data_IF_361419859165
#
_entry.id   IF_361419859165
#
_cell.length_a   1.000
_cell.length_b   1.000
_cell.length_c   1.000
_cell.angle_alpha   90.00
_cell.angle_beta   90.00
_cell.angle_gamma   90.00
#
_symmetry.space_group_name_H-M   'P 1'
#
loop_
_entity.id
_entity.type
_entity.pdbx_description
1 polymer ?
#
# COMPACT_ATOMS: atom_id res chain seq x y z
N UNK A 1 -8.54 10.43 -6.84
CA UNK A 1 -8.98 9.45 -6.98
C UNK A 1 -10.70 9.43 -7.62
N UNK A 2 -10.67 8.98 -8.98
CA UNK A 2 -12.06 8.68 -9.58
C UNK A 2 -13.20 8.89 -8.81
N UNK A 3 -14.47 8.87 -8.84
CA UNK A 3 -15.34 8.54 -8.06
C UNK A 3 -15.85 7.20 -7.99
N UNK A 4 -16.40 6.19 -7.05
CA UNK A 4 -16.79 5.03 -6.73
C UNK A 4 -18.58 4.89 -7.29
N UNK A 5 -18.43 4.27 -8.19
CA UNK A 5 -19.83 3.76 -8.84
C UNK A 5 -20.28 2.08 -9.24
N UNK A 6 -21.33 1.70 -8.94
CA UNK A 6 -21.96 0.70 -8.91
C UNK A 6 -22.71 0.33 -10.45
N UNK A 7 -22.91 -0.40 -11.07
CA UNK A 7 -23.20 -0.88 -12.50
C UNK A 7 -23.45 -2.67 -12.19
N UNK A 8 -22.22 -3.02 -13.23
CA UNK A 8 -22.36 -4.69 -13.58
C UNK A 8 -20.55 -4.96 -12.32
N UNK A 9 -21.63 -4.67 -11.22
CA UNK A 9 -20.01 -4.54 -9.85
C UNK A 9 -19.61 -3.41 -9.68
N UNK A 10 -18.62 -2.49 -8.65
CA UNK A 10 -17.78 -1.76 -8.21
C UNK A 10 -16.60 -1.27 -9.21
N UNK A 11 -17.25 -0.50 -9.65
CA UNK A 11 -16.02 0.60 -10.56
C UNK A 11 -15.47 1.80 -10.03
N UNK A 12 -14.32 2.30 -10.85
CA UNK A 12 -13.91 3.59 -10.93
C UNK A 12 -14.26 4.09 -11.83
N UNK A 13 -14.82 5.71 -12.14
CA UNK A 13 -14.92 6.36 -12.89
C UNK A 13 -15.89 6.99 -13.80
N UNK A 14 -16.12 7.71 -14.87
CA UNK A 14 -17.39 8.00 -15.46
C UNK A 14 -18.57 6.70 -15.49
N UNK A 15 -17.84 6.06 -16.55
CA UNK A 15 -18.93 4.90 -17.31
C UNK A 15 -18.44 3.70 -16.82
N UNK A 16 -19.70 2.31 -17.10
CA UNK A 16 -18.71 1.09 -16.55
C UNK A 16 -18.27 0.40 -17.79
N UNK A 17 -17.09 -0.41 -17.36
CA UNK A 17 -16.59 -0.88 -18.26
C UNK A 17 -17.41 -1.82 -19.18
N UNK A 18 -18.25 -2.42 -18.61
CA UNK A 18 -19.31 -3.27 -18.95
C UNK A 18 -20.13 -2.79 -20.27
N UNK A 19 -21.10 -1.56 -19.67
CA UNK A 19 -22.25 -1.37 -20.66
C UNK A 19 -21.83 -0.03 -21.30
N UNK A 20 -20.54 0.84 -20.47
CA UNK A 20 -20.69 2.40 -21.23
C UNK A 20 -21.56 3.46 -20.99
N UNK A 21 -22.63 2.80 -19.89
CA UNK A 21 -23.33 3.69 -19.31
C UNK A 21 -22.97 4.35 -17.75
N UNK A 22 -23.08 5.71 -17.33
CA UNK A 22 -22.72 5.90 -16.10
C UNK A 22 -23.44 4.87 -15.11
N UNK A 23 -23.27 4.41 -13.78
CA UNK A 23 -23.30 3.64 -12.68
C UNK A 23 -23.95 4.80 -11.61
N UNK A 24 -24.57 4.10 -10.70
CA UNK A 24 -25.01 4.94 -9.37
C UNK A 24 -23.75 5.11 -8.72
N UNK A 25 -23.60 6.33 -8.20
CA UNK A 25 -22.46 7.32 -6.85
C UNK A 25 -22.78 6.38 -6.06
N UNK A 26 -21.83 5.76 -5.83
CA UNK A 26 -21.50 5.12 -4.31
C UNK A 26 -20.62 6.04 -3.52
N UNK A 27 -19.96 6.71 -3.97
CA UNK A 27 -19.07 7.68 -3.60
C UNK A 27 -18.28 8.35 -3.45
N UNK A 28 -18.50 9.92 -3.69
CA UNK A 28 -17.77 10.97 -4.43
C UNK A 28 -16.37 10.99 -4.40
N UNK A 29 -15.35 11.92 -4.79
CA UNK A 29 -13.85 11.40 -4.74
C UNK A 29 -13.26 11.96 -3.02
N UNK A 30 -14.40 12.97 -2.63
CA UNK A 30 -13.74 13.85 -1.35
C UNK A 30 -14.20 12.75 -0.44
N UNK A 31 -15.28 12.08 0.01
CA UNK A 31 -15.52 10.63 0.64
C UNK A 31 -14.63 9.48 0.16
N UNK A 32 -14.39 9.03 -0.74
CA UNK A 32 -13.26 8.46 -1.15
C UNK A 32 -12.29 9.10 -0.43
N UNK A 33 -11.39 9.78 -0.36
CA UNK A 33 -10.55 10.57 0.17
C UNK A 33 -10.56 10.42 1.15
N UNK A 34 -11.54 10.56 2.23
CA UNK A 34 -11.34 10.69 3.59
C UNK A 34 -11.76 9.62 4.20
N UNK A 35 -12.53 8.43 3.67
CA UNK A 35 -12.65 6.83 4.03
C UNK A 35 -11.55 6.20 4.02
N UNK A 36 -10.67 6.47 2.73
CA UNK A 36 -9.26 5.70 2.22
C UNK A 36 -8.26 5.76 3.17
N UNK A 37 -8.31 7.35 3.72
CA UNK A 37 -7.44 7.64 4.73
C UNK A 37 -7.68 7.56 6.13
N UNK A 38 -8.82 7.28 6.33
CA UNK A 38 -9.49 7.08 8.18
C UNK A 38 -8.78 5.61 7.73
N UNK A 39 -9.34 4.68 7.12
CA UNK A 39 -9.54 3.15 6.73
C UNK A 39 -7.77 2.65 7.24
N UNK A 40 -6.70 3.58 6.38
CA UNK A 40 -5.61 3.20 6.02
C UNK A 40 -5.15 3.64 7.39
N UNK A 41 -4.90 4.51 8.35
CA UNK A 41 -5.06 4.81 9.69
C UNK A 41 -5.53 3.93 11.05
N UNK A 42 -6.44 3.17 10.54
CA UNK A 42 -7.11 2.02 11.48
C UNK A 42 -6.58 1.08 10.94
N UNK A 43 -6.24 0.31 9.69
CA UNK A 43 -5.87 -0.61 9.57
C UNK A 43 -4.37 -0.83 9.70
N UNK A 44 -3.39 0.18 9.71
CA UNK A 44 -1.90 0.13 9.22
C UNK A 44 -1.57 1.25 10.62
N UNK A 45 -1.82 1.85 11.78
CA UNK A 45 -0.98 2.74 12.64
C UNK A 45 -1.90 2.65 13.50
N UNK A 46 -3.35 3.08 14.05
CA UNK A 46 -3.61 2.81 15.19
C UNK A 46 -5.36 2.54 15.30
N UNK A 47 -5.54 0.86 15.61
CA UNK A 47 -6.83 0.08 15.30
C UNK A 47 -7.32 0.96 17.11
N UNK A 48 -6.74 0.98 17.62
CA UNK A 48 -6.96 1.17 18.76
C UNK A 48 -7.42 2.35 19.48
N UNK A 49 -6.88 3.73 18.89
CA UNK A 49 -7.86 4.52 18.62
C UNK A 49 -9.01 5.20 17.92
N UNK A 50 -9.44 3.97 17.56
CA UNK A 50 -10.89 4.21 16.89
C UNK A 50 -11.76 3.26 17.29
N UNK A 51 -11.24 2.45 18.00
CA UNK A 51 -12.27 1.63 19.10
C UNK A 51 -12.11 0.32 18.46
N UNK A 52 -11.33 0.04 17.05
CA UNK A 52 -11.58 -1.07 16.57
C UNK A 52 -10.28 -2.31 17.10
N UNK A 53 -10.51 -3.76 16.58
CA UNK A 53 -9.43 -4.67 17.40
C UNK A 53 -9.22 -5.21 15.84
N UNK A 54 -7.59 -5.56 15.75
CA UNK A 54 -7.62 -6.30 14.53
C UNK A 54 -6.71 -7.94 15.09
N UNK A 55 -7.05 -8.74 14.54
CA UNK A 55 -6.45 -10.19 15.03
C UNK A 55 -4.98 -10.50 14.77
N UNK A 56 -4.34 -11.27 15.12
CA UNK A 56 -2.76 -11.27 14.27
C UNK A 56 -2.59 -11.17 13.41
N UNK A 57 -3.47 -11.43 12.23
CA UNK A 57 -3.01 -11.07 10.86
C UNK A 57 -3.85 -10.13 10.39
N UNK A 58 -3.91 -8.83 11.02
CA UNK A 58 -4.56 -7.93 10.97
C UNK A 58 -6.05 -7.36 10.35
N UNK A 59 -6.87 -8.62 10.59
CA UNK A 59 -8.05 -7.90 10.23
C UNK A 59 -8.95 -7.78 11.48
N UNK A 60 -10.07 -6.90 10.46
CA UNK A 60 -11.12 -6.18 11.44
C UNK A 60 -12.64 -6.72 10.64
N UNK A 61 -13.68 -6.71 11.44
CA UNK A 61 -14.85 -7.01 11.19
C UNK A 61 -15.28 -5.58 10.27
N UNK A 62 -15.83 -6.02 9.37
CA UNK A 62 -16.10 -4.54 8.21
C UNK A 62 -17.44 -4.01 9.11
N UNK A 63 -18.20 -4.53 9.49
CA UNK A 63 -19.58 -3.98 9.84
C UNK A 63 -18.71 -3.14 11.30
N UNK A 64 -17.79 -3.63 12.34
CA UNK A 64 -17.38 -2.52 12.89
C UNK A 64 -16.81 -0.83 12.63
N UNK A 65 -15.91 -1.40 11.30
CA UNK A 65 -15.26 -0.51 10.44
C UNK A 65 -16.50 0.43 10.06
N UNK A 66 -17.69 0.07 9.60
CA UNK A 66 -18.81 0.70 8.85
C UNK A 66 -19.32 1.06 10.38
N UNK A 67 -19.67 0.55 11.43
CA UNK A 67 -20.38 1.02 12.49
C UNK A 67 -19.29 2.27 13.02
N UNK A 68 -18.09 2.32 12.82
CA UNK A 68 -16.82 3.39 13.25
C UNK A 68 -17.29 4.33 12.56
N UNK A 69 -17.14 4.39 10.94
CA UNK A 69 -17.46 5.48 10.26
C UNK A 69 -18.68 6.37 10.91
N UNK A 70 -19.89 5.22 10.51
CA UNK A 70 -21.12 6.32 11.05
C UNK A 70 -21.25 6.87 11.97
N UNK A 71 -20.67 7.22 13.41
CA UNK A 71 -20.30 7.77 14.72
C UNK A 71 -19.86 8.90 14.42
N UNK A 72 -19.14 9.26 12.82
CA UNK A 72 -18.07 10.54 12.88
C UNK A 72 -19.87 11.30 11.63
N UNK A 73 -19.17 12.46 12.25
CA UNK A 73 -20.26 13.55 11.37
C UNK A 73 -20.35 13.73 9.85
N UNK A 74 -21.57 13.25 9.05
CA UNK A 74 -21.37 13.42 8.17
C UNK A 74 -21.16 11.53 7.26
N UNK A 75 -21.36 10.87 7.77
CA UNK A 75 -21.02 9.39 7.58
C UNK A 75 -21.95 8.59 7.72
N UNK A 76 -23.29 8.94 8.02
CA UNK A 76 -24.29 7.93 8.92
C UNK A 76 -24.77 7.06 7.31
N UNK A 77 -24.49 7.62 6.32
CA UNK A 77 -24.36 6.51 4.88
C UNK A 77 -23.75 5.36 4.78
N UNK A 78 -22.94 5.18 5.70
CA UNK A 78 -21.87 4.39 5.22
C UNK A 78 -22.39 3.10 5.48
N UNK A 79 -22.29 1.63 4.44
CA UNK A 79 -22.71 0.69 4.64
C UNK A 79 -21.15 -0.28 4.19
N UNK A 80 -21.70 -1.70 4.63
CA UNK A 80 -20.56 -2.53 4.39
C UNK A 80 -20.19 -2.17 2.80
N UNK A 81 -21.30 -2.81 1.63
CA UNK A 81 -20.84 -2.61 0.52
C UNK A 81 -20.38 -1.23 -0.27
N UNK A 82 -19.86 -0.28 0.91
CA UNK A 82 -19.33 0.83 0.13
C UNK A 82 -17.86 0.59 0.45
N UNK A 83 -17.32 0.13 1.79
CA UNK A 83 -16.48 -0.15 2.37
C UNK A 83 -15.39 -1.26 1.52
N UNK A 84 -16.35 -2.25 1.37
CA UNK A 84 -16.18 -3.73 0.31
C UNK A 84 -15.52 -3.33 -1.17
N UNK A 85 -16.30 -1.98 -1.62
CA UNK A 85 -16.03 -2.09 -3.18
C UNK A 85 -15.03 -0.77 -3.30
N UNK A 86 -14.86 -0.09 -2.24
CA UNK A 86 -13.94 0.44 -1.97
C UNK A 86 -12.11 0.22 -1.86
N UNK A 87 -12.44 -1.16 -0.88
CA UNK A 87 -11.11 -2.17 -1.45
C UNK A 87 -10.98 -2.40 -2.35
N UNK A 88 -12.15 -3.65 -3.08
CA UNK A 88 -11.55 -3.90 -4.22
C UNK A 88 -11.31 -3.46 -5.36
N UNK A 89 -12.03 -2.21 -5.29
CA UNK A 89 -11.59 -1.20 -6.18
C UNK A 89 -9.96 -0.19 -6.26
N UNK A 90 -9.64 -0.06 -5.31
CA UNK A 90 -8.86 0.07 -4.75
C UNK A 90 -7.25 -0.24 -5.98
N UNK A 91 -6.75 1.02 -6.50
CA UNK A 91 -5.90 0.82 -7.44
C UNK A 91 -4.63 0.54 -6.70
N UNK A 92 -3.80 0.83 -5.53
CA UNK A 92 -3.00 0.34 -4.88
C UNK A 92 -3.16 -1.06 -4.62
N UNK A 93 -4.39 -1.52 -3.98
CA UNK A 93 -4.38 -2.90 -3.73
C UNK A 93 -3.91 -3.30 -2.45
N UNK A 94 -4.68 -1.89 -1.15
CA UNK A 94 -3.96 -1.85 -0.12
C UNK A 94 -4.83 -2.84 1.01
N UNK A 95 -5.99 -3.75 0.49
CA UNK A 95 -6.68 -4.28 1.35
C UNK A 95 -7.05 -5.47 0.70
N UNK A 96 -7.58 -6.35 2.10
CA UNK A 96 -7.80 -8.15 1.37
C UNK A 96 -8.79 -8.26 2.03
N UNK A 97 -10.01 -8.97 1.34
CA UNK A 97 -11.19 -9.05 2.01
C UNK A 97 -11.18 -10.81 1.97
N UNK A 98 -11.86 -11.25 3.36
CA UNK A 98 -12.01 -12.20 3.75
C UNK A 98 -13.37 -12.79 3.82
N UNK A 99 -14.41 -13.29 3.12
CA UNK A 99 -15.72 -13.31 4.16
C UNK A 99 -16.03 -11.91 4.68
N UNK A 100 -16.26 -11.64 5.93
CA UNK A 100 -17.03 -10.54 6.57
C UNK A 100 -15.89 -9.48 7.04
N UNK A 101 -14.72 -9.80 6.43
CA UNK A 101 -13.31 -9.38 7.35
C UNK A 101 -12.22 -8.80 6.25
N UNK A 102 -11.49 -7.62 6.92
CA UNK A 102 -10.87 -7.03 5.78
C UNK A 102 -9.66 -6.76 6.57
N UNK A 103 -8.26 -6.40 6.15
CA UNK A 103 -6.99 -5.88 6.40
C UNK A 103 -6.50 -5.44 5.36
N UNK A 104 -5.55 -4.70 5.84
CA UNK A 104 -4.46 -4.15 5.08
C UNK A 104 -3.28 -5.12 4.69
N UNK A 105 -2.61 -4.75 3.58
CA UNK A 105 -1.73 -6.33 2.90
C UNK A 105 -0.55 -5.88 3.29
N UNK A 106 -0.52 -4.29 3.41
CA UNK A 106 0.93 -3.65 3.35
C UNK A 106 1.06 -2.27 4.55
N UNK A 107 2.28 -2.19 4.59
CA UNK A 107 2.44 -0.72 5.25
C UNK A 107 1.78 -0.39 6.69
N UNK A 108 2.00 -1.49 7.66
CA UNK A 108 1.66 -1.32 9.07
C UNK A 108 3.14 -0.72 10.16
N UNK A 109 2.81 -0.13 10.48
CA UNK A 109 3.87 0.65 12.07
C UNK A 109 3.24 -0.47 13.06
N UNK A 110 2.33 -0.95 12.58
CA UNK A 110 1.64 -2.01 14.17
C UNK A 110 2.40 -3.12 13.60
N UNK A 111 2.58 -4.22 14.91
CA UNK A 111 2.87 -5.34 14.87
C UNK A 111 1.55 -6.32 14.44
N UNK A 112 2.08 -6.94 13.36
CA UNK A 112 1.02 -7.53 12.61
C UNK A 112 1.62 -9.12 11.84
N UNK A 113 1.03 -9.95 11.81
CA UNK A 113 1.81 -11.16 11.01
C UNK A 113 0.99 -11.38 9.90
N UNK A 114 1.71 -11.49 9.11
CA UNK A 114 1.65 -11.20 7.15
C UNK A 114 2.29 -12.45 6.72
N UNK A 115 2.32 -13.43 7.50
CA UNK A 115 3.30 -14.97 6.93
C UNK A 115 2.17 -15.89 6.46
N UNK A 116 0.79 -15.07 6.78
CA UNK A 116 -0.08 -16.22 5.78
C UNK A 116 -0.25 -15.51 4.64
N UNK A 117 0.60 -14.70 3.64
CA UNK A 117 0.44 -14.35 2.51
C UNK A 117 0.95 -15.81 1.35
N UNK A 118 0.90 -14.96 0.30
CA UNK A 118 1.23 -16.30 -0.37
C UNK A 118 2.78 -15.95 -1.04
N UNK A 119 3.50 -16.77 -0.73
CA UNK A 119 5.22 -17.12 -1.65
C UNK A 119 5.45 -17.16 -3.11
N UNK A 120 4.43 -17.14 -3.57
CA UNK A 120 4.55 -17.85 -5.17
C UNK A 120 4.66 -16.64 -5.77
N UNK A 121 5.27 -16.51 -7.53
CA UNK A 121 5.34 -15.38 -8.35
C UNK A 121 6.13 -14.21 -7.39
N UNK A 122 7.12 -14.42 -6.54
CA UNK A 122 8.29 -13.34 -6.33
C UNK A 122 9.31 -13.57 -7.67
N UNK A 123 9.34 -11.81 -8.47
CA UNK A 123 10.43 -11.93 -8.84
C UNK A 123 11.82 -12.32 -8.56
N UNK A 124 12.76 -12.96 -9.42
CA UNK A 124 14.23 -12.84 -9.24
C UNK A 124 15.03 -11.97 -8.52
N UNK A 125 14.68 -10.70 -8.56
CA UNK A 125 15.31 -9.82 -8.30
C UNK A 125 14.31 -8.39 -7.84
N UNK A 126 14.37 -7.76 -6.90
CA UNK A 126 13.20 -7.33 -6.03
C UNK A 126 14.41 -5.75 -6.02
N UNK A 127 13.38 -4.60 -5.75
CA UNK A 127 14.13 -3.49 -5.71
C UNK A 127 13.45 -2.60 -4.70
N UNK A 128 14.63 -2.05 -3.95
CA UNK A 128 14.23 -0.81 -2.27
C UNK A 128 14.82 0.55 -2.81
N UNK A 129 14.00 1.51 -2.84
CA UNK A 129 14.19 3.03 -2.84
C UNK A 129 14.97 3.22 -1.73
N UNK A 130 16.54 3.83 -1.80
CA UNK A 130 16.98 4.83 -0.55
C UNK A 130 17.53 6.09 -0.90
N UNK A 131 18.13 7.49 -0.16
CA UNK A 131 18.58 8.39 -0.31
C UNK A 131 20.20 7.71 -0.92
N UNK A 132 20.90 8.20 -1.91
CA UNK A 132 22.26 8.53 -2.33
C UNK A 132 23.16 8.40 -0.53
N UNK A 133 22.75 9.21 0.32
CA UNK A 133 22.93 9.62 1.62
C UNK A 133 23.06 8.16 2.86
N UNK A 134 22.33 7.32 2.46
CA UNK A 134 21.37 6.02 3.36
C UNK A 134 22.48 4.59 2.56
N UNK A 135 22.43 5.06 1.22
CA UNK A 135 21.90 3.69 0.09
C UNK A 135 23.73 3.01 0.54
N UNK A 136 24.77 3.74 0.93
CA UNK A 136 26.48 3.15 1.65
C UNK A 136 25.80 2.58 3.18
N UNK A 137 25.45 2.80 3.72
CA UNK A 137 24.91 1.98 5.21
C UNK A 137 24.12 0.77 4.74
N UNK A 138 23.05 0.92 3.73
CA UNK A 138 22.22 0.01 3.70
C UNK A 138 22.71 -1.03 3.40
N UNK A 139 23.99 -0.96 2.05
CA UNK A 139 24.73 -1.84 1.53
C UNK A 139 25.35 -2.69 2.63
N UNK A 140 25.61 -2.00 3.68
CA UNK A 140 26.73 -2.58 4.93
C UNK A 140 26.10 -2.85 6.47
N UNK A 141 24.91 -2.55 6.38
CA UNK A 141 24.33 -3.15 7.23
C UNK A 141 23.12 -3.93 6.82
N UNK A 142 22.56 -3.90 5.85
CA UNK A 142 21.47 -4.86 5.12
C UNK A 142 20.43 -3.78 5.56
N UNK A 143 18.82 -4.34 5.46
CA UNK A 143 17.89 -3.72 5.31
C UNK A 143 17.11 -3.99 6.63
N UNK A 144 16.96 -3.30 7.20
CA UNK A 144 15.70 -3.68 8.81
C UNK A 144 14.84 -2.59 8.51
N UNK A 145 13.46 -2.91 9.49
CA UNK A 145 12.64 -2.24 9.49
C UNK A 145 12.74 -1.04 10.15
N UNK A 146 12.78 -0.04 9.99
CA UNK A 146 12.82 2.06 10.99
C UNK A 146 11.66 1.93 11.38
N UNK A 147 10.65 2.30 10.75
CA UNK A 147 9.00 3.01 10.82
C UNK A 147 7.96 1.90 10.93
N UNK A 148 7.93 1.01 9.85
CA UNK A 148 7.30 -0.41 9.62
C UNK A 148 7.69 -1.63 10.04
N UNK A 149 6.84 -2.39 10.36
CA UNK A 149 6.99 -3.75 10.95
C UNK A 149 7.55 -5.07 10.02
N UNK A 150 7.30 -4.89 8.66
CA UNK A 150 7.71 -5.18 7.24
C UNK A 150 8.76 -4.26 6.47
N UNK A 151 9.55 -4.86 6.00
CA UNK A 151 10.28 -4.32 4.98
C UNK A 151 9.17 -4.19 3.70
N UNK A 152 9.01 -3.18 2.66
CA UNK A 152 8.54 -3.04 1.50
C UNK A 152 9.26 -2.87 0.39
N UNK A 153 9.42 -3.85 -0.46
CA UNK A 153 10.57 -4.39 -1.76
C UNK A 153 9.39 -4.13 -2.88
N UNK A 154 9.90 -3.15 -4.01
CA UNK A 154 8.87 -3.05 -5.12
C UNK A 154 9.12 -4.38 -6.42
N UNK A 155 8.37 -4.95 -7.32
CA UNK A 155 8.59 -5.97 -8.03
C UNK A 155 9.59 -5.10 -9.44
N UNK A 156 9.45 -3.88 -9.43
CA UNK A 156 10.40 -2.93 -10.36
C UNK A 156 11.35 -1.65 -10.03
N UNK A 157 12.05 -1.65 -10.95
CA UNK A 157 13.10 -1.19 -10.56
C UNK A 157 11.98 1.18 -10.60
N UNK A 158 11.53 1.25 -11.79
CA UNK A 158 10.00 2.09 -11.75
C UNK A 158 9.51 2.08 -10.42
N UNK A 159 8.59 1.29 -10.20
CA UNK A 159 8.03 1.31 -9.19
C UNK A 159 8.51 1.56 -7.39
N UNK A 160 9.59 0.99 -7.20
CA UNK A 160 10.83 1.52 -6.57
C UNK A 160 11.00 3.30 -6.45
N UNK A 161 11.74 3.27 -7.73
CA UNK A 161 11.91 5.01 -7.69
C UNK A 161 10.63 6.08 -7.80
N UNK A 162 9.50 5.41 -8.40
CA UNK A 162 8.24 6.60 -8.24
C UNK A 162 7.93 6.64 -6.61
N UNK A 163 7.99 5.68 -5.95
CA UNK A 163 7.57 5.17 -4.50
C UNK A 163 8.76 6.27 -3.74
N UNK A 164 9.60 5.99 -3.91
CA UNK A 164 10.86 7.12 -3.17
C UNK A 164 10.65 8.53 -3.36
N UNK A 165 10.21 8.95 -4.68
CA UNK A 165 9.86 10.57 -4.73
C UNK A 165 9.00 10.82 -4.31
N UNK A 166 7.95 10.49 -2.98
CA UNK A 166 7.17 10.72 -2.53
C UNK A 166 7.98 11.71 -1.24
N UNK A 167 9.01 10.85 -1.03
CA UNK A 167 10.27 10.96 -0.05
C UNK A 167 11.53 11.56 0.25
N UNK A 168 12.39 11.36 -1.17
CA UNK A 168 13.46 11.53 -1.20
C UNK A 168 13.53 12.54 -2.88
N UNK A 169 14.27 13.44 -2.87
CA UNK A 169 14.39 14.37 -4.18
C UNK A 169 15.01 13.82 -5.51
N UNK A 170 16.06 12.97 -4.64
CA UNK A 170 16.75 11.92 -6.10
C UNK A 170 16.81 10.20 -5.69
N UNK A 171 15.95 9.46 -6.06
CA UNK A 171 15.89 8.34 -5.05
C UNK A 171 16.91 7.42 -5.65
N UNK A 172 17.59 6.81 -5.04
CA UNK A 172 18.84 5.52 -5.18
C UNK A 172 18.43 4.37 -5.22
N UNK A 173 17.94 3.93 -6.63
CA UNK A 173 17.64 2.34 -6.43
C UNK A 173 18.43 1.47 -6.22
N UNK A 174 17.95 0.35 -5.33
CA UNK A 174 18.94 -0.63 -5.02
C UNK A 174 18.18 -2.21 -5.87
N UNK A 175 18.75 -2.67 -5.72
CA UNK A 175 18.31 -4.32 -6.47
C UNK A 175 19.22 -5.05 -5.40
N UNK A 176 17.80 -6.13 -4.60
CA UNK A 176 18.01 -6.90 -4.10
C UNK A 176 17.60 -8.47 -4.68
N UNK A 177 18.65 -9.50 -4.68
CA UNK A 177 18.52 -10.88 -4.91
C UNK A 177 17.73 -11.55 -4.26
N UNK A 178 16.07 -11.52 -4.37
CA UNK A 178 15.36 -12.50 -3.72
C UNK A 178 15.20 -13.83 -4.25
N UNK A 179 15.48 -14.13 -5.16
CA UNK A 179 16.27 -15.76 -5.35
C UNK A 179 17.06 -15.76 -4.78
N UNK A 180 18.16 -15.45 -4.24
CA UNK A 180 19.26 -16.09 -3.10
C UNK A 180 19.16 -16.04 -1.63
N UNK A 181 18.09 -14.91 -1.50
CA UNK A 181 17.46 -15.15 -0.60
C UNK A 181 16.70 -16.35 0.12
N UNK A 182 15.47 -16.69 -0.89
CA UNK A 182 14.58 -17.77 -0.41
C UNK A 182 15.67 -19.17 -0.84
N UNK A 183 16.73 -18.83 -1.33
CA UNK A 183 17.47 -20.12 -1.81
C UNK A 183 17.77 -20.50 -0.60
N UNK A 184 18.41 -19.39 0.08
CA UNK A 184 18.89 -19.54 2.04
C UNK A 184 18.10 -19.12 2.74
N UNK A 185 16.55 -19.66 2.43
CA UNK A 185 15.20 -19.54 3.63
C UNK A 185 14.89 -18.47 4.19
N UNK A 186 15.51 -17.14 3.73
CA UNK A 186 14.78 -16.33 4.38
C UNK A 186 13.03 -16.22 3.75
N UNK A 187 12.11 -15.58 4.28
CA UNK A 187 10.68 -15.74 3.93
C UNK A 187 10.88 -14.15 3.11
N UNK A 188 10.27 -14.08 2.06
CA UNK A 188 9.20 -13.40 0.90
C UNK A 188 8.07 -13.51 1.00
N UNK A 189 7.03 -12.78 1.17
CA UNK A 189 5.77 -12.84 1.30
C UNK A 189 4.85 -11.68 0.18
N UNK A 190 4.32 -12.32 -0.67
CA UNK A 190 3.83 -11.12 -2.22
C UNK A 190 2.47 -10.81 -1.27
N UNK A 191 2.58 -9.33 -1.06
CA UNK A 191 1.36 -8.43 -0.95
C UNK A 191 0.22 -8.01 -1.57
N UNK A 192 0.57 -7.76 -2.86
CA UNK A 192 -0.04 -7.44 -4.17
C UNK A 192 0.79 -7.50 -5.32
N UNK A 193 0.27 -7.63 -6.58
CA UNK A 193 1.55 -7.85 -7.43
C UNK A 193 3.09 -6.98 -7.61
N UNK A 194 2.72 -5.82 -7.07
CA UNK A 194 3.68 -5.05 -7.19
C UNK A 194 4.48 -5.04 -5.99
N UNK A 195 4.36 -5.04 -4.68
CA UNK A 195 4.79 -4.90 -3.51
C UNK A 195 5.06 -6.48 -2.79
N UNK A 196 6.17 -6.81 -2.28
CA UNK A 196 6.80 -7.67 -1.41
C UNK A 196 7.26 -7.52 -0.06
N UNK A 197 7.12 -8.87 0.99
CA UNK A 197 7.46 -8.15 2.16
C UNK A 197 8.57 -8.96 2.64
N UNK A 198 9.14 -8.89 3.61
CA UNK A 198 10.52 -10.00 4.17
C UNK A 198 10.46 -9.03 5.35
N UNK A 199 11.55 -9.40 6.49
CA UNK A 199 11.26 -8.98 7.71
C UNK A 199 12.73 -7.96 8.19
N UNK A 200 14.17 -8.70 7.10
CA UNK A 200 14.69 -8.05 6.75
C UNK A 200 15.95 -8.63 5.38
N UNK A 201 16.73 -7.56 4.46
CA UNK A 201 17.54 -8.07 3.61
C UNK A 201 19.19 -7.53 4.10
N UNK A 202 19.53 -8.99 4.31
CA UNK A 202 20.77 -9.08 4.48
C UNK A 202 21.68 -8.46 3.53
N UNK A 203 23.01 -8.07 3.94
CA UNK A 203 23.82 -7.28 3.29
C UNK A 203 24.34 -7.95 1.77
N UNK A 204 24.69 -9.02 1.52
CA UNK A 204 24.92 -9.71 0.72
C UNK A 204 24.22 -9.76 -0.53
N UNK A 205 22.65 -9.57 0.14
CA UNK A 205 21.97 -9.37 -1.48
C UNK A 205 21.57 -7.88 -2.25
N UNK A 206 22.23 -7.50 -1.77
CA UNK A 206 22.36 -6.00 -1.69
C UNK A 206 23.15 -5.67 -2.99
N UNK A 207 22.81 -4.92 -3.72
CA UNK A 207 23.25 -4.03 -4.62
C UNK A 207 22.91 -3.01 -5.60
N UNK A 208 23.52 -1.99 -5.68
CA UNK A 208 23.21 -1.14 -6.72
C UNK A 208 22.43 -1.45 -8.04
N UNK A 209 20.92 -0.75 -8.18
CA UNK A 209 20.17 -1.41 -9.37
C UNK A 209 21.26 -0.83 -10.89
N UNK A 210 20.76 -1.26 -11.80
CA UNK A 210 20.91 -0.35 -12.87
C UNK A 210 20.16 0.77 -12.89
N UNK A 211 20.84 1.76 -13.47
CA UNK A 211 19.73 3.17 -14.03
C UNK A 211 18.49 2.61 -15.04
N UNK A 212 17.56 2.85 -14.61
CA UNK A 212 16.60 3.16 -15.28
C UNK A 212 16.20 4.32 -16.00
N UNK A 213 15.68 4.97 -17.51
CA UNK A 213 15.10 6.22 -17.50
C UNK A 213 13.72 5.89 -16.82
N UNK A 214 12.83 6.93 -15.95
CA UNK A 214 11.91 6.75 -15.56
C UNK A 214 10.76 8.48 -15.45
N UNK A 215 10.21 8.11 -16.99
CA UNK A 215 9.13 8.85 -16.88
C UNK A 215 8.21 8.91 -16.45
N UNK A 216 7.52 10.33 -15.30
CA UNK A 216 6.72 9.66 -14.59
C UNK A 216 5.60 10.38 -15.48
N UNK A 217 4.13 10.20 -15.28
CA UNK A 217 2.88 10.62 -15.19
C UNK A 217 2.67 11.74 -15.21
N UNK A 218 1.62 12.90 -15.96
CA UNK A 218 0.99 13.76 -14.70
C UNK A 218 0.77 14.26 -13.57
N UNK A 219 -0.25 12.89 -13.72
CA UNK A 219 -0.71 12.33 -12.64
C UNK A 219 -0.05 11.86 -11.44
N UNK A 220 0.92 11.33 -11.61
CA UNK A 220 2.56 11.37 -10.69
C UNK A 220 2.84 12.29 -10.22
N UNK A 221 3.22 13.34 -11.03
CA UNK A 221 3.68 14.47 -10.86
C UNK A 221 3.35 15.37 -9.95
N UNK A 222 1.60 15.77 -10.33
CA UNK A 222 0.86 16.43 -9.38
C UNK A 222 0.51 16.34 -8.20
N UNK A 223 0.28 14.07 -8.17
CA UNK A 223 0.09 13.59 -6.59
C UNK A 223 1.34 13.74 -5.98
N UNK A 224 2.99 13.49 -6.49
CA UNK A 224 3.91 13.34 -5.42
C UNK A 224 4.58 15.46 -5.39
N UNK A 225 3.82 16.17 -6.29
CA UNK A 225 3.61 17.64 -5.63
C UNK A 225 2.83 17.57 -4.32
N UNK A 226 1.59 17.24 -4.08
CA UNK A 226 0.98 17.79 -3.52
C UNK A 226 1.16 17.12 -2.44
N UNK A 227 1.70 15.44 -2.34
CA UNK A 227 2.34 14.90 -0.71
C UNK A 227 3.45 15.62 -0.45
N UNK A 228 4.37 15.65 -0.91
CA UNK A 228 5.61 16.80 -0.49
C UNK A 228 5.30 18.06 -0.38
N UNK A 229 4.29 18.88 -0.59
CA UNK A 229 4.15 20.16 -0.14
C UNK A 229 2.74 20.02 1.19
N UNK A 230 2.04 19.44 1.20
CA UNK A 230 1.62 18.71 2.79
C UNK A 230 2.67 18.39 3.49
N UNK A 231 3.41 17.21 3.21
CA UNK A 231 4.64 16.85 4.18
C UNK A 231 5.47 18.34 5.00
N UNK A 232 6.14 19.00 3.64
CA UNK A 232 7.16 20.31 4.34
C UNK A 232 5.55 21.40 5.01
N UNK A 233 4.79 21.34 4.89
CA UNK A 233 4.06 22.40 5.56
C UNK A 233 3.92 21.89 7.40
N UNK A 234 4.18 20.79 7.74
CA UNK A 234 4.43 20.07 9.20
C UNK A 234 5.08 20.14 9.99
N UNK A 235 6.21 20.52 9.92
CA UNK A 235 7.66 21.33 10.64
C UNK A 235 6.75 22.55 10.99
#
# INVERSE_FOLDING_TARGET
MPELRYCHGPYRGKECPVCGKPGKIMMNEAEINEVSRTLAAVLRHDPGRYGIRLDSHGYARISSLVSMFRKRKGMRWMTDDHLVYLAETDPRKRYQISGVLIRAVYGHTIDVDLTDLPTDGIPDTLYYQSSTAEAPLVKEAGIYPSDKSWIHLSGTYRKSFVSGLYHIDDPLVLAVNARSMIENGIDIFRSNDDIYLTKQVPPEYITIAEKEEVVLTDEEKDDIKRVREKNSGRD
#
